data_IF_925077604953
#
_entry.id   IF_925077604953
#
_cell.length_a   1.000
_cell.length_b   1.000
_cell.length_c   1.000
_cell.angle_alpha   90.00
_cell.angle_beta   90.00
_cell.angle_gamma   90.00
#
_symmetry.space_group_name_H-M   'P 1'
#
loop_
_entity.id
_entity.type
_entity.pdbx_description
1 polymer ?
#
# COMPACT_ATOMS: atom_id res chain seq x y z
N UNK A 1 -12.62 -25.41 -4.44
CA UNK A 1 -13.22 -24.64 -6.10
C UNK A 1 -11.93 -23.62 -5.48
N UNK A 2 -11.37 -23.01 -6.18
CA UNK A 2 -9.93 -22.22 -6.62
C UNK A 2 -10.80 -21.15 -6.97
N UNK A 3 -10.94 -20.45 -6.21
CA UNK A 3 -11.45 -18.59 -6.79
C UNK A 3 -10.61 -18.20 -7.54
N UNK A 4 -11.65 -17.66 -8.83
CA UNK A 4 -11.29 -16.86 -10.29
C UNK A 4 -10.52 -15.81 -9.41
N UNK A 5 -9.04 -15.66 -9.29
CA UNK A 5 -8.16 -14.51 -9.24
C UNK A 5 -8.27 -12.98 -10.07
N UNK A 6 -9.01 -12.23 -9.81
CA UNK A 6 -9.48 -11.00 -10.46
C UNK A 6 -8.36 -10.32 -10.96
N UNK A 7 -7.25 -10.35 -11.19
CA UNK A 7 -6.09 -10.06 -11.85
C UNK A 7 -5.95 -8.17 -12.02
N UNK A 8 -7.37 -7.70 -12.55
CA UNK A 8 -7.36 -6.38 -12.85
C UNK A 8 -8.89 -6.01 -12.50
N UNK A 9 -8.71 -5.24 -12.11
CA UNK A 9 -10.58 -4.13 -11.63
C UNK A 9 -10.20 -2.71 -12.88
N UNK A 10 -11.60 -2.92 -13.45
CA UNK A 10 -11.75 -1.78 -13.80
C UNK A 10 -12.44 -1.20 -13.80
N UNK A 11 -12.79 0.49 -13.92
CA UNK A 11 -14.22 1.01 -13.48
C UNK A 11 -15.45 0.79 -14.45
N UNK A 12 -16.90 0.89 -14.47
CA UNK A 12 -17.54 1.30 -15.27
C UNK A 12 -17.64 2.30 -16.18
N UNK A 13 -17.39 3.25 -15.45
CA UNK A 13 -17.42 4.93 -15.96
C UNK A 13 -16.21 4.56 -17.18
N UNK A 14 -16.12 4.95 -18.04
CA UNK A 14 -15.49 5.16 -19.71
C UNK A 14 -15.36 6.86 -20.03
N UNK A 15 -14.60 6.74 -20.71
CA UNK A 15 -14.76 8.17 -21.40
C UNK A 15 -13.81 7.47 -22.80
N UNK A 16 -14.43 8.31 -23.81
CA UNK A 16 -13.73 8.11 -25.08
C UNK A 16 -11.92 8.48 -25.35
N UNK A 17 -10.71 7.82 -25.86
CA UNK A 17 -9.75 8.03 -25.96
C UNK A 17 -9.84 8.29 -27.52
N UNK A 18 -9.53 9.62 -28.08
CA UNK A 18 -9.20 9.33 -29.79
C UNK A 18 -7.93 9.00 -30.31
N UNK A 19 -6.94 8.68 -29.37
CA UNK A 19 -6.05 8.13 -29.79
C UNK A 19 -5.93 6.61 -29.61
N UNK A 20 -6.53 6.28 -28.98
CA UNK A 20 -7.15 4.23 -29.25
C UNK A 20 -8.30 4.20 -29.89
N UNK A 21 -9.27 5.20 -30.21
CA UNK A 21 -10.17 5.30 -30.85
C UNK A 21 -11.16 4.04 -30.23
N UNK A 22 -11.83 4.47 -29.06
CA UNK A 22 -12.29 3.71 -28.21
C UNK A 22 -12.68 4.00 -27.01
N UNK A 23 -13.82 3.79 -26.43
CA UNK A 23 -13.72 3.97 -25.11
C UNK A 23 -12.81 3.42 -24.03
N UNK A 24 -12.31 3.87 -22.86
CA UNK A 24 -11.50 3.25 -22.06
C UNK A 24 -12.24 3.93 -20.71
N UNK A 25 -11.72 2.56 -19.65
CA UNK A 25 -12.47 2.43 -18.66
C UNK A 25 -11.42 4.09 -17.89
N UNK A 26 -12.15 4.70 -17.32
CA UNK A 26 -11.57 6.12 -16.39
C UNK A 26 -10.24 5.17 -15.09
N UNK A 27 -10.89 4.27 -14.33
CA UNK A 27 -9.79 3.64 -13.43
C UNK A 27 -9.48 2.50 -13.58
N UNK A 28 -8.11 1.82 -13.58
CA UNK A 28 -7.81 0.60 -13.55
C UNK A 28 -6.78 0.36 -12.03
N UNK A 29 -7.15 -1.17 -12.31
CA UNK A 29 -6.01 -1.12 -10.89
C UNK A 29 -5.36 -2.90 -11.48
N UNK A 30 -3.89 -2.57 -11.71
CA UNK A 30 -3.68 -4.20 -12.19
C UNK A 30 -3.05 -4.54 -10.09
N UNK A 31 -3.56 -5.98 -9.97
CA UNK A 31 -2.95 -6.25 -8.89
C UNK A 31 -1.37 -7.02 -8.54
N UNK A 32 -1.42 -7.22 -9.98
CA UNK A 32 0.36 -8.10 -10.20
C UNK A 32 1.21 -6.93 -10.32
N UNK A 33 0.60 -6.24 -10.80
CA UNK A 33 2.00 -5.31 -11.30
C UNK A 33 1.77 -3.77 -10.18
N UNK A 34 0.89 -3.65 -9.28
CA UNK A 34 0.68 -3.06 -8.37
C UNK A 34 0.73 -1.44 -8.95
N UNK A 35 -0.05 -1.89 -9.53
CA UNK A 35 -0.53 0.05 -10.72
C UNK A 35 -1.59 0.32 -10.67
N UNK A 36 -1.89 1.56 -10.35
CA UNK A 36 -3.12 2.10 -10.25
C UNK A 36 -3.14 3.42 -11.65
N UNK A 37 -3.76 3.12 -13.07
CA UNK A 37 -4.01 3.59 -14.00
C UNK A 37 -5.26 4.57 -13.55
N UNK A 38 -5.30 6.00 -14.16
CA UNK A 38 -6.86 7.02 -14.49
C UNK A 38 -6.14 7.50 -15.47
N UNK A 39 -7.36 7.51 -16.28
CA UNK A 39 -7.63 8.51 -17.75
C UNK A 39 -8.30 9.65 -17.13
N UNK A 40 -6.96 10.29 -17.33
CA UNK A 40 -8.30 11.70 -17.71
C UNK A 40 -8.76 11.99 -18.54
N UNK A 41 -10.31 12.54 -19.11
CA UNK A 41 -10.66 12.66 -19.61
C UNK A 41 -10.72 14.52 -20.65
N UNK A 42 -10.34 15.21 -19.62
CA UNK A 42 -9.91 16.77 -19.99
C UNK A 42 -8.92 16.91 -20.68
N UNK A 43 -7.71 16.37 -20.02
CA UNK A 43 -6.10 15.90 -20.56
C UNK A 43 -6.16 15.09 -21.73
N UNK A 44 -7.33 13.94 -22.27
CA UNK A 44 -6.90 13.12 -22.62
C UNK A 44 -5.29 12.04 -22.72
N UNK A 45 -5.12 12.04 -21.57
CA UNK A 45 -4.12 11.77 -20.87
C UNK A 45 -4.34 10.68 -20.19
N UNK A 46 -3.37 9.49 -20.02
CA UNK A 46 -3.22 8.20 -18.84
C UNK A 46 -2.22 8.57 -18.23
N UNK A 47 -2.66 8.69 -16.66
CA UNK A 47 -1.66 8.74 -15.37
C UNK A 47 -1.47 7.35 -14.63
N UNK A 48 -0.28 7.10 -14.38
CA UNK A 48 -0.07 5.96 -13.75
C UNK A 48 0.68 5.93 -12.37
N UNK A 49 0.69 5.52 -11.01
CA UNK A 49 0.78 5.13 -10.05
C UNK A 49 1.67 3.70 -9.75
N UNK A 50 2.52 3.44 -9.31
CA UNK A 50 3.27 2.78 -8.88
C UNK A 50 3.26 1.90 -7.61
N UNK A 51 3.08 1.05 -6.72
CA UNK A 51 3.40 1.34 -5.62
C UNK A 51 4.82 -0.38 -5.37
N UNK A 52 5.17 0.27 -4.76
CA UNK A 52 6.76 -0.76 -4.89
C UNK A 52 6.87 -1.34 -2.86
N UNK A 53 6.12 -0.83 -2.50
CA UNK A 53 5.97 -1.21 -0.87
C UNK A 53 5.50 -2.75 -0.74
N UNK A 54 6.01 -3.92 -0.42
CA UNK A 54 5.60 -4.82 -0.29
C UNK A 54 4.25 -5.51 0.56
N UNK A 55 3.99 -4.48 1.19
CA UNK A 55 2.53 -4.03 2.21
C UNK A 55 1.67 -3.89 1.30
N UNK A 56 1.74 -2.89 0.51
CA UNK A 56 0.29 -3.00 -0.33
C UNK A 56 0.47 -4.11 -1.66
N UNK A 57 1.62 -4.67 -2.01
CA UNK A 57 1.74 -6.09 -2.72
C UNK A 57 0.65 -7.36 -1.97
N UNK A 58 1.10 -7.38 -0.79
CA UNK A 58 0.67 -8.50 -0.04
C UNK A 58 -1.00 -7.74 0.13
N UNK A 59 -1.35 -6.76 0.61
CA UNK A 59 -3.01 -6.31 0.82
C UNK A 59 -3.41 -5.97 -0.11
N UNK A 60 -3.20 -6.35 -1.45
CA UNK A 60 -3.82 -5.99 -2.73
C UNK A 60 -4.07 -7.78 -3.34
N UNK A 61 -3.52 -9.01 -3.03
CA UNK A 61 -3.38 -10.05 -3.11
C UNK A 61 -3.97 -10.31 -1.77
N UNK A 62 -3.96 -10.64 -0.79
CA UNK A 62 -5.77 -10.78 0.00
C UNK A 62 -6.27 -9.78 -0.26
N UNK A 63 -6.56 -8.99 -0.51
CA UNK A 63 -7.57 -8.62 -0.77
C UNK A 63 -8.56 -8.82 -2.21
N UNK A 64 -7.49 -9.24 -3.10
CA UNK A 64 -8.58 -9.84 -4.32
C UNK A 64 -8.97 -10.96 -3.99
N UNK A 65 -8.32 -12.13 -3.27
CA UNK A 65 -8.89 -13.49 -2.93
C UNK A 65 -9.68 -13.36 -1.72
N UNK A 66 -9.89 -12.60 -0.71
CA UNK A 66 -11.18 -12.46 0.22
C UNK A 66 -12.23 -11.17 0.13
N UNK A 67 -12.34 -10.48 -0.75
CA UNK A 67 -12.60 -8.99 -0.48
C UNK A 67 -12.56 -8.50 -2.05
N UNK A 68 -13.16 -8.65 -3.23
CA UNK A 68 -12.66 -8.28 -4.54
C UNK A 68 -14.03 -7.24 -5.13
N UNK A 69 -15.18 -7.22 -3.98
CA UNK A 69 -15.97 -6.84 -4.14
C UNK A 69 -16.00 -5.22 -3.53
N UNK A 70 -14.69 -4.94 -2.34
CA UNK A 70 -14.32 -4.07 -2.03
C UNK A 70 -13.22 -3.03 -2.82
N UNK A 71 -12.39 -4.12 -3.39
CA UNK A 71 -11.68 -3.87 -4.63
C UNK A 71 -12.37 -2.89 -5.80
N UNK A 72 -13.10 -3.67 -5.81
CA UNK A 72 -14.55 -3.16 -7.34
C UNK A 72 -14.97 -1.91 -7.14
N UNK A 73 -15.44 -1.45 -6.06
CA UNK A 73 -16.50 -0.38 -5.74
C UNK A 73 -15.17 0.92 -5.84
N UNK A 74 -13.68 0.42 -4.82
CA UNK A 74 -12.74 1.34 -4.75
C UNK A 74 -11.94 2.11 -6.21
N UNK A 75 -11.66 1.10 -7.04
CA UNK A 75 -11.87 1.68 -8.77
C UNK A 75 -13.27 2.38 -9.33
N UNK A 76 -14.09 2.00 -9.14
CA UNK A 76 -15.37 2.65 -9.70
C UNK A 76 -15.88 3.50 -9.04
N UNK A 77 -15.61 4.33 -7.93
CA UNK A 77 -15.48 5.32 -7.25
C UNK A 77 -14.33 5.84 -7.20
N UNK A 78 -13.37 5.84 -8.00
CA UNK A 78 -12.43 6.16 -8.21
C UNK A 78 -11.29 6.83 -6.70
N UNK A 79 -11.73 6.23 -6.21
CA UNK A 79 -10.92 6.37 -4.59
C UNK A 79 -9.49 5.37 -4.17
N UNK A 80 -9.52 4.46 -4.79
CA UNK A 80 -8.65 3.34 -5.33
C UNK A 80 -6.91 3.96 -4.74
N UNK A 81 -6.92 5.19 -4.84
CA UNK A 81 -5.16 5.84 -4.98
C UNK A 81 -5.20 6.40 -3.63
N UNK A 82 -6.33 6.84 -3.01
CA UNK A 82 -6.29 7.70 -1.84
C UNK A 82 -6.59 6.26 -0.63
N UNK A 83 -7.29 5.17 -0.99
CA UNK A 83 -7.39 4.34 -0.08
C UNK A 83 -5.96 3.88 0.09
N UNK A 84 -5.11 3.30 -0.71
CA UNK A 84 -3.82 2.56 -0.92
C UNK A 84 -2.67 3.69 -0.48
N UNK A 85 -2.73 5.08 -0.51
CA UNK A 85 -2.13 6.23 -0.12
C UNK A 85 -2.07 6.03 1.46
N UNK A 86 -3.38 5.92 2.32
CA UNK A 86 -3.85 6.33 3.59
C UNK A 86 -3.47 4.81 4.37
N UNK A 87 -3.54 4.01 3.61
CA UNK A 87 -3.12 2.98 4.25
C UNK A 87 -1.23 2.69 4.28
N UNK A 88 -0.96 3.30 3.02
CA UNK A 88 0.98 3.35 3.21
C UNK A 88 1.28 4.59 4.26
N UNK A 89 0.41 5.16 4.63
CA UNK A 89 0.40 6.15 5.90
C UNK A 89 0.85 5.66 7.00
N UNK A 90 -0.86 5.20 7.54
CA UNK A 90 -1.00 4.24 8.36
C UNK A 90 -0.01 3.22 8.97
N UNK A 91 0.44 3.03 8.09
CA UNK A 91 1.07 1.57 8.51
C UNK A 91 2.62 2.06 8.61
N UNK A 92 2.79 3.21 7.90
CA UNK A 92 4.39 4.10 8.65
C UNK A 92 4.14 4.21 9.46
N UNK A 93 2.87 5.27 10.26
CA UNK A 93 2.88 5.66 11.31
C UNK A 93 2.94 4.82 12.62
N UNK A 94 2.38 4.10 12.38
CA UNK A 94 2.18 2.54 12.94
C UNK A 94 3.56 2.12 13.63
N UNK A 95 4.16 1.74 12.48
CA UNK A 95 5.60 1.30 12.55
C UNK A 95 6.49 2.58 13.21
N UNK A 96 6.34 3.92 13.11
CA UNK A 96 7.14 4.80 13.45
C UNK A 96 6.76 5.13 15.21
N UNK A 97 5.70 4.98 15.29
CA UNK A 97 4.44 5.13 17.06
C UNK A 97 5.71 3.71 17.30
N UNK A 98 5.35 3.02 17.30
CA UNK A 98 5.91 1.47 17.83
C UNK A 98 7.67 2.11 18.23
N UNK A 99 8.46 2.10 17.11
CA UNK A 99 10.23 2.21 17.00
C UNK A 99 10.41 3.14 18.05
N UNK A 100 9.12 4.28 18.25
CA UNK A 100 9.68 5.26 19.20
C UNK A 100 9.20 4.84 20.53
N UNK A 101 8.24 4.57 20.71
CA UNK A 101 8.20 3.40 22.21
C UNK A 101 9.14 2.69 22.82
N UNK A 102 9.63 1.46 22.25
CA UNK A 102 10.75 0.86 21.96
C UNK A 102 12.43 1.40 22.55
N UNK A 103 12.28 3.11 21.79
CA UNK A 103 13.63 3.61 22.21
C UNK A 103 13.64 3.83 23.37
N UNK A 104 12.44 4.37 23.78
CA UNK A 104 12.07 5.24 24.83
C UNK A 104 12.01 3.57 26.38
N UNK A 105 11.60 2.85 25.71
CA UNK A 105 11.80 1.44 27.21
C UNK A 105 12.55 0.57 27.11
N UNK A 106 13.44 0.30 25.85
CA UNK A 106 14.60 -0.86 26.18
C UNK A 106 15.54 -0.15 26.43
N UNK A 107 16.40 -1.10 27.49
CA UNK A 107 17.90 -0.86 28.17
C UNK A 107 18.57 -1.02 27.79
N UNK A 108 18.82 -1.45 26.27
CA UNK A 108 19.82 -1.83 25.52
C UNK A 108 20.18 -0.49 24.88
N UNK A 109 19.07 0.17 24.43
CA UNK A 109 18.93 1.42 23.34
C UNK A 109 19.02 2.39 24.12
N UNK A 110 18.59 2.45 25.26
CA UNK A 110 18.78 3.81 26.57
C UNK A 110 20.02 3.73 26.87
N UNK A 111 20.79 2.27 27.26
CA UNK A 111 22.50 2.53 28.02
C UNK A 111 23.30 2.97 26.50
N UNK A 112 22.77 2.51 24.78
CA UNK A 112 23.68 3.28 23.98
C UNK A 112 23.71 4.47 23.53
N UNK A 113 21.92 5.36 23.71
CA UNK A 113 22.15 6.47 24.25
C UNK A 113 23.05 7.22 24.84
N UNK A 114 23.08 7.33 26.35
CA UNK A 114 23.82 7.57 27.05
C UNK A 114 25.40 7.23 26.73
N UNK A 115 25.83 6.52 26.38
CA UNK A 115 27.20 6.08 26.11
C UNK A 115 27.53 6.95 24.71
N UNK A 116 26.48 7.18 23.52
CA UNK A 116 27.04 7.99 22.30
C UNK A 116 27.16 6.84 21.59
N UNK A 117 26.77 4.99 21.89
CA UNK A 117 27.22 4.70 20.64
C UNK A 117 26.13 4.18 19.30
N UNK A 118 26.50 5.69 18.05
CA UNK A 118 25.68 5.49 17.37
C UNK A 118 25.54 4.13 16.43
N UNK A 119 26.55 3.43 16.27
CA UNK A 119 26.78 2.04 15.96
C UNK A 119 25.68 1.15 16.11
N UNK A 120 25.63 0.95 17.97
CA UNK A 120 24.66 -0.07 18.37
C UNK A 120 23.25 0.67 18.36
N UNK A 121 23.31 2.08 18.37
CA UNK A 121 21.77 2.75 18.12
C UNK A 121 21.24 2.45 16.66
N UNK A 122 21.94 2.11 15.97
CA UNK A 122 21.61 2.36 14.37
C UNK A 122 20.82 0.74 14.79
N UNK A 123 22.22 0.19 14.73
CA UNK A 123 21.43 -1.80 14.62
C UNK A 123 20.64 -1.89 15.40
N UNK A 124 20.22 -1.71 16.82
CA UNK A 124 18.89 -1.70 17.39
C UNK A 124 17.97 -0.97 16.81
N UNK A 125 17.66 0.29 16.02
CA UNK A 125 16.31 0.90 15.84
C UNK A 125 16.13 -0.19 14.15
N UNK A 126 17.22 -0.31 13.82
CA UNK A 126 16.68 -1.54 12.77
C UNK A 126 16.27 -2.85 12.80
N UNK A 127 16.69 -3.22 13.80
CA UNK A 127 15.61 -4.66 14.38
C UNK A 127 14.49 -3.98 14.82
N UNK A 128 14.16 -2.66 16.05
CA UNK A 128 12.95 -2.27 16.24
C UNK A 128 11.90 -1.99 14.94
N UNK A 129 12.77 -1.44 13.70
CA UNK A 129 11.51 -0.89 12.34
C UNK A 129 10.95 -2.90 12.08
N UNK A 130 12.29 -3.60 11.79
CA UNK A 130 11.84 -5.34 11.05
C UNK A 130 10.86 -5.94 12.21
N UNK A 131 11.06 -5.53 13.66
CA UNK A 131 10.18 -6.12 14.69
C UNK A 131 8.48 -5.59 14.25
N UNK A 132 8.61 -3.77 14.04
CA UNK A 132 7.29 -3.34 13.86
C UNK A 132 6.89 -3.43 12.83
N UNK A 133 7.16 -3.74 11.39
CA UNK A 133 6.69 -4.08 10.61
C UNK A 133 5.80 -5.30 10.65
N UNK A 134 6.38 -6.55 10.89
CA UNK A 134 6.28 -7.89 11.25
C UNK A 134 4.82 -7.43 12.27
N UNK A 135 4.96 -7.46 13.34
CA UNK A 135 3.47 -7.13 13.91
C UNK A 135 2.51 -6.19 13.87
N UNK A 136 2.84 -5.06 12.59
CA UNK A 136 1.63 -4.49 11.70
C UNK A 136 1.05 -4.93 10.08
N UNK A 137 1.91 -6.22 10.02
CA UNK A 137 1.61 -6.78 9.06
C UNK A 137 0.61 -7.71 8.83
N UNK A 138 0.74 -8.53 10.37
CA UNK A 138 -0.49 -9.28 10.78
C UNK A 138 -2.11 -8.80 10.91
N UNK A 139 -1.78 -7.66 12.03
CA UNK A 139 -3.00 -6.53 11.67
C UNK A 139 -3.28 -6.02 10.60
N UNK A 140 -2.66 -5.54 9.70
CA UNK A 140 -3.24 -4.66 8.69
C UNK A 140 -3.19 -5.33 7.56
N UNK A 141 -3.43 -6.80 7.33
CA UNK A 141 -3.02 -7.16 6.11
C UNK A 141 -4.80 -8.44 6.09
N UNK A 142 -5.21 -8.21 7.31
CA UNK A 142 -6.27 -9.16 7.43
C UNK A 142 -8.28 -8.20 7.78
N UNK A 143 -7.54 -6.72 7.64
CA UNK A 143 -8.54 -5.87 7.77
C UNK A 143 -9.49 -5.55 5.96
#
# INVERSE_FOLDING_TARGET
MLGVIRLRYTSEQTAYNPLKKKYVPLWRLDTNTVTVTHFNADTQSEESKTYNTDFIRYHLHYSDSKCPDRLSRLVNEGKIIQYLDDMELKVSEAISRQVELWKQTDSCYQKAALSGDAEKMLGLENCFISMAREAVFECMLYT
#
